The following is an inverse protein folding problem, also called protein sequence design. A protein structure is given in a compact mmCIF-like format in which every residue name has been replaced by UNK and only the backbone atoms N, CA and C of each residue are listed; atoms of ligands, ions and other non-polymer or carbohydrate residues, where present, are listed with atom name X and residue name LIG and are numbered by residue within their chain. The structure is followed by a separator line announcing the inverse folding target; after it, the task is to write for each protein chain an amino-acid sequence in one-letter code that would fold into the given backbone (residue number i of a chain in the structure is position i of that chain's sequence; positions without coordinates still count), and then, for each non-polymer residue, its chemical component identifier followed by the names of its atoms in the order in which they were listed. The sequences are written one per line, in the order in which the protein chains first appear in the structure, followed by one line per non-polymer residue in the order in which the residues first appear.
data_IF_260238238362
#
_entry.id   IF_260238238362
#
_cell.length_a   1.000
_cell.length_b   1.000
_cell.length_c   1.000
_cell.angle_alpha   90.00
_cell.angle_beta   90.00
_cell.angle_gamma   90.00
#
_symmetry.space_group_name_H-M   'P 1'
#
loop_
_entity.id
_entity.type
_entity.pdbx_description
1 polymer ?
#
# COMPACT_ATOMS: atom_id res chain seq x y z
N UNK A 1 -13.51 4.37 11.00
CA UNK A 1 -12.28 5.12 11.73
C UNK A 1 -11.63 5.52 10.24
N UNK A 2 -10.82 6.26 9.96
CA UNK A 2 -10.42 6.81 9.21
C UNK A 2 -8.66 6.49 9.41
N UNK A 3 -8.80 5.30 8.87
CA UNK A 3 -7.43 4.55 8.74
C UNK A 3 -7.51 3.99 7.47
N UNK A 4 -6.15 4.34 6.67
CA UNK A 4 -6.30 3.65 5.33
C UNK A 4 -4.58 2.85 4.86
N UNK A 5 -4.60 2.01 4.86
CA UNK A 5 -3.51 1.37 4.37
C UNK A 5 -3.44 1.28 2.61
N UNK A 6 -2.14 1.56 1.72
CA UNK A 6 -2.09 2.41 0.88
C UNK A 6 -1.15 1.05 -0.24
N UNK A 7 -2.16 0.05 -1.19
CA UNK A 7 -1.44 -0.05 -2.42
C UNK A 7 -0.30 0.36 -2.77
N UNK A 8 1.28 -0.21 -3.16
CA UNK A 8 1.92 0.36 -3.59
C UNK A 8 2.02 1.16 -4.74
N UNK A 9 1.31 0.99 -5.73
CA UNK A 9 1.00 1.67 -6.67
C UNK A 9 -0.05 3.18 -6.60
N UNK A 10 -0.78 2.88 -5.39
CA UNK A 10 -1.37 4.30 -4.89
C UNK A 10 -0.33 5.53 -4.11
N UNK A 11 0.72 4.75 -3.82
CA UNK A 11 1.84 5.53 -3.22
C UNK A 11 2.31 6.00 -4.24
N UNK A 12 2.82 5.30 -5.54
CA UNK A 12 3.61 6.03 -6.99
C UNK A 12 2.80 6.80 -7.01
N UNK A 13 1.33 7.04 -7.59
CA UNK A 13 0.78 7.76 -8.31
C UNK A 13 0.55 8.43 -7.57
N UNK A 14 1.00 9.17 -6.24
CA UNK A 14 0.85 10.37 -5.33
C UNK A 14 1.58 10.67 -5.72
N UNK A 15 2.95 10.72 -5.92
CA UNK A 15 4.04 11.25 -5.99
C UNK A 15 4.03 12.13 -7.77
N UNK A 16 3.08 11.32 -8.60
CA UNK A 16 3.28 11.94 -9.73
C UNK A 16 2.00 12.58 -9.73
N UNK A 17 1.25 12.60 -8.65
CA UNK A 17 -0.41 13.44 -9.50
C UNK A 17 -1.10 12.71 -10.41
N UNK A 18 -0.71 11.53 -10.40
CA UNK A 18 -1.40 10.64 -11.72
C UNK A 18 -2.74 10.53 -11.55
N UNK A 19 -2.97 10.90 -12.85
CA UNK A 19 -4.69 10.73 -13.34
C UNK A 19 -5.00 9.40 -12.98
N UNK A 20 -4.67 8.09 -12.86
CA UNK A 20 -5.07 6.68 -12.29
C UNK A 20 -5.98 6.83 -10.92
N UNK A 21 -5.62 7.76 -10.23
CA UNK A 21 -6.12 7.89 -8.84
C UNK A 21 -7.52 8.14 -8.94
N UNK A 22 -8.43 7.42 -8.28
CA UNK A 22 -9.43 7.67 -8.73
C UNK A 22 -9.74 9.01 -7.85
N UNK A 23 -11.64 9.22 -8.38
CA UNK A 23 -11.85 10.55 -7.01
C UNK A 23 -12.28 10.16 -5.59
N UNK A 24 -12.63 8.84 -5.13
CA UNK A 24 -12.55 8.31 -3.92
C UNK A 24 -11.07 8.03 -3.28
N UNK A 25 -10.11 7.76 -4.08
CA UNK A 25 -9.18 7.35 -3.53
C UNK A 25 -8.13 9.04 -3.13
N UNK A 26 -8.24 10.07 -4.29
CA UNK A 26 -7.45 11.36 -3.67
C UNK A 26 -8.31 11.83 -2.72
N UNK A 27 -9.86 12.09 -2.58
CA UNK A 27 -10.81 12.57 -1.39
C UNK A 27 -9.92 12.29 -0.44
N UNK A 28 -9.74 10.64 0.01
CA UNK A 28 -8.96 10.33 1.06
C UNK A 28 -7.70 10.95 1.52
N UNK A 29 -6.83 10.38 0.30
CA UNK A 29 -5.19 11.17 0.87
C UNK A 29 -5.03 12.66 0.74
N UNK A 30 -6.45 13.36 0.12
CA UNK A 30 -6.33 14.96 0.64
C UNK A 30 -6.89 15.49 1.79
N UNK A 31 -7.35 14.49 2.60
CA UNK A 31 -8.28 14.52 3.90
C UNK A 31 -6.86 14.69 4.98
N UNK A 32 -7.12 16.04 5.64
CA UNK A 32 -5.92 16.05 6.72
C UNK A 32 -6.68 15.16 7.73
N UNK A 33 -7.68 14.41 7.85
CA UNK A 33 -8.23 13.94 9.09
C UNK A 33 -7.60 12.27 9.52
N UNK A 34 -7.63 12.18 7.61
CA UNK A 34 -7.31 10.24 7.48
C UNK A 34 -5.85 10.18 8.22
N UNK A 35 -6.00 8.90 8.40
CA UNK A 35 -4.48 8.39 8.78
C UNK A 35 -4.03 7.32 7.87
N UNK A 36 -2.60 7.71 7.46
CA UNK A 36 -2.20 7.46 6.18
C UNK A 36 -1.23 6.05 6.76
N UNK A 37 -1.36 4.88 6.28
CA UNK A 37 -0.41 3.67 6.67
C UNK A 37 0.43 3.38 5.40
N UNK A 38 1.20 2.58 5.40
CA UNK A 38 2.09 2.00 4.27
C UNK A 38 2.93 0.60 4.52
N UNK A 39 2.75 -0.52 4.05
CA UNK A 39 3.77 -1.51 4.84
C UNK A 39 5.20 -1.60 4.35
N UNK A 40 5.95 -1.90 4.74
CA UNK A 40 7.71 -1.73 4.78
C UNK A 40 7.32 -2.57 3.42
N UNK A 41 6.73 -3.39 3.46
CA UNK A 41 6.62 -4.68 1.65
C UNK A 41 6.65 -4.10 0.05
N UNK A 42 6.07 -2.46 1.02
CA UNK A 42 5.79 -2.14 -0.78
C UNK A 42 7.12 -0.91 -1.15
N UNK A 43 8.02 -0.86 0.10
CA UNK A 43 9.50 -0.21 -0.16
C UNK A 43 9.95 -1.73 -0.41
N UNK A 44 10.22 -2.51 0.03
CA UNK A 44 10.83 -3.68 -0.33
C UNK A 44 10.26 -3.88 -1.62
N UNK A 45 9.31 -4.10 -1.89
CA UNK A 45 8.82 -4.40 -3.75
C UNK A 45 9.27 -3.22 -4.83
N UNK A 46 9.50 -1.91 -4.15
CA UNK A 46 9.84 -0.86 -4.99
C UNK A 46 11.60 -1.09 -5.05
N UNK A 47 12.34 -1.12 -4.23
CA UNK A 47 13.50 -1.31 -4.12
C UNK A 47 14.44 -2.69 -4.90
N UNK A 48 13.65 -3.45 -5.03
CA UNK A 48 13.73 -5.09 -5.53
C UNK A 48 13.46 -4.53 -7.43
N UNK A 49 12.28 -3.88 -7.72
CA UNK A 49 12.06 -3.74 -9.18
C UNK A 49 12.82 -2.26 -9.34
N UNK A 50 13.89 -1.90 -8.89
CA UNK A 50 14.53 -0.40 -8.91
C UNK A 50 16.09 -1.32 -9.25
N UNK A 51 15.96 -2.28 -8.61
CA UNK A 51 17.40 -2.98 -8.67
C UNK A 51 17.51 -3.95 -9.88
N UNK A 52 16.22 -4.21 -10.25
CA UNK A 52 16.50 -5.15 -11.22
C UNK A 52 16.16 -4.17 -12.37
N UNK A 53 16.40 -3.06 -12.52
CA UNK A 53 15.43 -2.41 -13.64
C UNK A 53 14.47 -1.85 -14.53
N UNK A 54 13.33 -2.98 -13.71
CA UNK A 54 11.57 -3.42 -13.72
C UNK A 54 11.11 -2.11 -13.31
N UNK A 55 11.61 -1.56 -12.65
CA UNK A 55 10.63 -0.18 -12.83
C UNK A 55 11.47 1.06 -12.35
N UNK A 56 11.08 2.35 -13.38
CA UNK A 56 12.03 3.50 -13.35
C UNK A 56 11.27 4.77 -12.65
N UNK A 57 11.48 4.65 -11.84
CA UNK A 57 11.26 6.47 -11.29
C UNK A 57 12.18 7.45 -11.18
N UNK A 58 11.74 8.86 -11.61
CA UNK A 58 12.17 10.35 -11.24
C UNK A 58 12.92 10.31 -9.91
N UNK A 59 12.80 9.95 -9.17
CA UNK A 59 13.13 10.02 -7.42
C UNK A 59 13.60 8.55 -6.71
N UNK A 60 14.56 9.06 -6.33
CA UNK A 60 14.76 7.90 -5.06
C UNK A 60 14.40 7.62 -4.33
N UNK A 61 14.73 5.91 -3.62
CA UNK A 61 13.91 5.57 -2.19
C UNK A 61 14.04 6.24 -1.26
N UNK A 62 15.16 7.41 -0.93
CA UNK A 62 15.20 7.93 -0.11
C UNK A 62 14.06 9.34 0.07
N UNK A 63 14.00 9.90 -1.69
CA UNK A 63 13.40 11.12 -2.10
C UNK A 63 11.44 10.49 -1.66
N UNK A 64 11.65 8.66 -2.12
CA UNK A 64 9.93 8.50 -1.44
C UNK A 64 10.03 8.53 0.03
N UNK A 65 10.71 8.07 1.12
CA UNK A 65 10.30 8.01 2.38
C UNK A 65 10.59 9.45 2.95
N UNK A 66 11.05 10.05 2.20
CA UNK A 66 10.66 11.94 2.86
C UNK A 66 9.66 12.12 2.30
N UNK A 67 8.91 11.62 1.09
CA UNK A 67 7.88 12.56 0.76
C UNK A 67 6.57 11.66 1.55
N UNK A 68 6.99 10.27 2.15
CA UNK A 68 5.84 9.57 3.07
C UNK A 68 5.92 10.76 4.28
N UNK A 69 6.95 11.04 5.02
CA UNK A 69 7.34 11.33 6.09
C UNK A 69 6.21 12.72 6.22
N UNK A 70 6.47 13.52 5.23
CA UNK A 70 6.02 15.11 4.77
C UNK A 70 4.46 14.58 4.73
N UNK A 71 4.05 13.64 4.65
CA UNK A 71 2.66 13.58 4.17
C UNK A 71 1.60 12.48 5.41
N UNK A 72 2.67 12.43 6.54
CA UNK A 72 2.75 12.07 7.20
C UNK A 72 1.85 10.26 7.15
N UNK A 73 2.52 9.74 6.14
CA UNK A 73 2.34 8.54 6.14
C UNK A 73 2.99 7.31 6.77
N UNK A 74 2.50 7.04 7.91
CA UNK A 74 3.17 5.67 8.69
C UNK A 74 3.66 4.40 7.97
N UNK A 75 4.49 4.00 8.37
CA UNK A 75 5.62 3.02 7.66
C UNK A 75 5.31 1.88 8.77
N UNK A 76 4.48 0.61 8.37
CA UNK A 76 4.40 -0.50 9.45
C UNK A 76 5.35 -1.54 8.61
N UNK A 77 6.26 -2.17 10.10
CA UNK A 77 7.03 -3.52 9.62
C UNK A 77 6.12 -4.42 9.65
N UNK A 78 6.69 -5.91 8.79
CA UNK A 78 6.17 -6.89 9.04
C UNK A 78 6.63 -7.90 10.16
N UNK A 79 5.12 -7.95 10.87
CA UNK A 79 5.31 -8.59 11.95
C UNK A 79 4.80 -9.72 12.15
N UNK A 80 5.34 -10.78 13.08
CA UNK A 80 4.82 -12.15 13.10
C UNK A 80 2.98 -12.43 12.83
N UNK A 81 2.14 -11.29 13.31
CA UNK A 81 1.12 -11.67 13.67
C UNK A 81 0.57 -11.25 12.22
N UNK A 82 0.90 -10.45 11.36
CA UNK A 82 1.13 -10.74 9.33
C UNK A 82 1.18 -12.09 9.25
N UNK A 83 2.47 -12.02 9.30
CA UNK A 83 3.07 -14.08 9.26
C UNK A 83 1.71 -14.82 9.34
N UNK A 84 1.11 -14.95 10.63
CA UNK A 84 -0.16 -15.92 10.87
C UNK A 84 -1.46 -15.62 10.02
N UNK A 85 -1.39 -13.97 9.43
CA UNK A 85 -2.57 -14.61 8.99
C UNK A 85 -2.11 -14.88 7.72
N UNK A 86 -1.02 -14.08 6.77
CA UNK A 86 -0.46 -14.66 5.62
C UNK A 86 -0.08 -16.42 5.36
N UNK A 87 -0.33 -16.73 6.45
CA UNK A 87 -0.41 -18.50 6.26
C UNK A 87 -1.33 -19.17 5.72
N UNK A 88 -2.69 -18.72 6.37
CA UNK A 88 -4.06 -19.00 5.93
C UNK A 88 -4.75 -18.20 5.14
N UNK A 89 -4.16 -17.34 4.35
CA UNK A 89 -5.28 -16.30 3.42
C UNK A 89 -5.27 -16.97 2.43
N UNK A 90 -6.48 -17.33 2.01
CA UNK A 90 -6.93 -18.26 0.43
C UNK A 90 -5.65 -17.78 -0.54
N UNK A 91 -5.55 -18.45 -1.27
CA UNK A 91 -4.34 -18.56 -2.13
C UNK A 91 -4.82 -17.52 -3.57
N UNK A 92 -5.98 -16.60 -3.37
CA UNK A 92 -6.30 -15.87 -4.81
C UNK A 92 -5.73 -14.92 -5.45
N UNK A 93 -4.70 -13.99 -4.90
CA UNK A 93 -3.84 -13.09 -5.34
C UNK A 93 -2.56 -14.06 -5.10
N UNK A 94 -1.56 -14.40 -6.33
CA UNK A 94 -0.29 -14.73 -6.40
C UNK A 94 0.88 -13.99 -6.07
N UNK A 95 0.79 -12.92 -5.81
CA UNK A 95 2.23 -11.42 -5.90
C UNK A 95 2.08 -11.44 -4.08
N UNK A 96 3.39 -12.15 -3.44
CA UNK A 96 3.57 -12.25 -2.64
C UNK A 96 3.84 -10.76 -1.90
N UNK A 97 3.93 -9.70 -2.35
CA UNK A 97 3.84 -8.38 -1.64
C UNK A 97 2.48 -8.08 -1.86
N UNK A 98 1.68 -8.31 -2.17
CA UNK A 98 -0.12 -7.55 -2.34
C UNK A 98 -0.29 -8.66 -1.38
N UNK A 99 0.00 -9.79 -1.23
CA UNK A 99 -1.11 -10.69 -0.09
C UNK A 99 -0.41 -10.50 1.23
N UNK A 100 0.83 -9.37 1.38
CA UNK A 100 0.94 -9.30 2.48
C UNK A 100 0.93 -7.79 3.39
N UNK A 101 0.49 -7.34 1.76
CA UNK A 101 -0.28 -6.09 2.21
C UNK A 101 -1.99 -6.25 2.71
N UNK A 102 -2.36 -7.22 2.02
CA UNK A 102 -3.95 -7.80 2.07
C UNK A 102 -3.98 -8.09 3.61
N UNK A 103 -2.63 -9.23 4.31
CA UNK A 103 -2.83 -9.65 5.01
C UNK A 103 -2.48 -8.60 6.41
N UNK A 104 -1.76 -7.88 6.23
CA UNK A 104 -1.41 -6.41 7.24
C UNK A 104 -3.21 -5.69 7.17
N UNK A 105 -3.64 -5.18 6.22
CA UNK A 105 -4.98 -4.51 6.34
C UNK A 105 -6.03 -5.23 7.12
N UNK A 106 -6.00 -6.42 6.85
CA UNK A 106 -6.56 -7.60 7.77
C UNK A 106 -6.38 -7.56 9.55
N UNK A 107 -4.77 -7.82 9.64
CA UNK A 107 -4.37 -7.88 10.65
C UNK A 107 -4.96 -6.55 11.80
N UNK A 108 -4.55 -5.24 11.01
CA UNK A 108 -4.56 -4.12 11.83
C UNK A 108 -6.09 -3.52 11.31
N UNK A 109 -7.08 -4.05 10.82
CA UNK A 109 -8.27 -3.58 10.08
C UNK A 109 -7.98 -2.44 9.74
N UNK A 110 -7.25 -2.19 8.97
CA UNK A 110 -7.18 -0.93 8.04
C UNK A 110 -7.67 -1.26 6.67
N UNK A 111 -8.95 -0.04 6.05
CA UNK A 111 -9.00 -0.59 4.72
C UNK A 111 -8.08 0.11 4.00
N UNK A 112 -7.97 -0.88 2.41
CA UNK A 112 -7.39 -1.15 1.58
C UNK A 112 -7.15 0.17 0.39
N UNK A 113 -6.64 1.07 0.44
CA UNK A 113 -6.92 2.03 -0.71
C UNK A 113 -6.13 0.83 -1.83
N UNK A 114 -6.70 0.35 -2.89
CA UNK A 114 -5.98 -0.28 -4.01
C UNK A 114 -7.06 -0.52 -5.27
N UNK A 115 -6.85 -0.41 -6.83
CA UNK A 115 -7.31 -0.77 -7.58
C UNK A 115 -7.41 -1.82 -7.98
N UNK A 116 -6.31 -2.68 -7.53
CA UNK A 116 -6.65 -4.38 -7.83
C UNK A 116 -8.13 -5.09 -7.28
N UNK A 117 -8.36 -5.67 -8.56
CA UNK A 117 -9.48 -6.05 -8.47
C UNK A 117 -9.58 -7.72 -7.47
N UNK A 118 -8.52 -8.20 -7.82
CA UNK A 118 -8.45 -9.44 -6.65
C UNK A 118 -8.06 -8.86 -5.23
N UNK A 119 -7.77 -7.99 -5.17
CA UNK A 119 -8.00 -7.63 -3.68
C UNK A 119 -9.33 -7.80 -3.06
N UNK A 120 -10.35 -7.15 -3.48
CA UNK A 120 -11.42 -7.26 -3.74
C UNK A 120 -12.32 -8.69 -3.30
N UNK A 121 -11.85 -9.58 -3.64
CA UNK A 121 -11.95 -11.00 -3.60
C UNK A 121 -11.59 -11.46 -1.74
N UNK A 122 -10.96 -10.96 -1.15
CA UNK A 122 -10.44 -11.45 0.15
C UNK A 122 -11.71 -10.31 0.81
N UNK A 123 -11.54 -10.55 2.59
CA UNK A 123 -12.01 -10.56 3.65
C UNK A 123 -11.13 -9.04 4.47
N UNK A 124 -11.28 -8.07 3.12
CA UNK A 124 -10.63 -6.50 3.71
C UNK A 124 -11.50 -5.75 3.08
N UNK A 125 -12.36 -4.46 3.37
CA UNK A 125 -12.62 -3.34 2.82
C UNK A 125 -11.37 -2.74 1.91
N UNK A 126 -12.07 -2.57 0.78
CA UNK A 126 -10.58 -2.05 -0.40
C UNK A 126 -11.60 -0.83 -0.86
N UNK A 127 -11.25 0.20 -1.28
CA UNK A 127 -11.50 1.54 -1.28
C UNK A 127 -11.08 1.82 -3.00
N UNK A 128 -11.68 2.19 -3.96
CA UNK A 128 -10.75 2.60 -5.12
C UNK A 128 -12.09 3.77 -5.85
#
# INVERSE_FOLDING_TARGET
MNKYLLDTHVLLWMQDDNIALSKAARKILEDSTTQLYLSIASLWEITIKQSLGKLQLQYSLEELIDSCNANKINILPIDFETLKILKTLPFIHRDPFDRIIIATSMELDLDLISSDEIAKKYSTSVIW
#
